data_IF_907257511292
#
_entry.id   IF_907257511292
#
_cell.length_a   1.000
_cell.length_b   1.000
_cell.length_c   1.000
_cell.angle_alpha   90.00
_cell.angle_beta   90.00
_cell.angle_gamma   90.00
#
_symmetry.space_group_name_H-M   'P 1'
#
loop_
_entity.id
_entity.type
_entity.pdbx_description
1 polymer ?
#
# COMPACT_ATOMS: atom_id res chain seq x y z
N UNK A 1 -7.67 22.81 -19.13
CA UNK A 1 -8.25 21.40 -19.61
C UNK A 1 -7.56 20.75 -18.72
N UNK A 2 -8.42 20.25 -17.36
CA UNK A 2 -7.74 19.35 -16.81
C UNK A 2 -7.50 18.36 -17.39
N UNK A 3 -8.39 17.75 -17.87
CA UNK A 3 -8.70 16.05 -18.66
C UNK A 3 -6.95 16.39 -19.53
N UNK A 4 -6.60 17.22 -20.38
CA UNK A 4 -5.64 17.24 -20.95
C UNK A 4 -4.08 16.93 -19.82
N UNK A 5 -4.09 18.06 -18.97
CA UNK A 5 -3.32 17.89 -18.05
C UNK A 5 -2.37 16.17 -17.06
N UNK A 6 -3.93 15.64 -17.09
CA UNK A 6 -4.43 14.13 -16.72
C UNK A 6 -3.50 13.46 -17.61
N UNK A 7 -3.85 13.44 -19.07
CA UNK A 7 -3.52 12.50 -19.84
C UNK A 7 -2.02 12.44 -20.19
N UNK A 8 -1.51 14.23 -20.37
CA UNK A 8 -0.43 14.25 -20.75
C UNK A 8 0.72 13.67 -19.20
N UNK A 9 0.28 13.85 -18.22
CA UNK A 9 1.00 13.22 -16.72
C UNK A 9 1.02 11.71 -16.78
N UNK A 10 -0.41 10.82 -17.74
CA UNK A 10 -0.07 9.55 -17.63
C UNK A 10 0.73 8.81 -18.66
N UNK A 11 0.89 9.59 -19.79
CA UNK A 11 1.87 9.45 -21.25
C UNK A 11 2.86 10.07 -20.60
N UNK A 12 3.87 11.13 -19.74
CA UNK A 12 4.70 11.38 -20.04
C UNK A 12 5.08 10.29 -18.43
N UNK A 13 4.12 10.04 -17.26
CA UNK A 13 4.49 8.84 -16.33
C UNK A 13 5.11 7.61 -16.58
N UNK A 14 4.25 7.21 -17.78
CA UNK A 14 4.41 5.66 -18.33
C UNK A 14 5.51 5.52 -18.58
N UNK A 15 6.94 6.75 -19.08
CA UNK A 15 7.55 6.37 -19.74
C UNK A 15 8.64 6.57 -18.50
N UNK A 16 8.54 6.76 -16.99
CA UNK A 16 9.03 6.71 -16.12
C UNK A 16 8.50 5.29 -15.09
N UNK A 17 7.37 4.85 -14.88
CA UNK A 17 6.99 4.11 -14.10
C UNK A 17 5.49 3.65 -15.03
N UNK A 18 5.21 2.39 -15.42
CA UNK A 18 4.51 1.35 -15.71
C UNK A 18 3.31 1.34 -15.31
N UNK A 19 2.95 1.45 -13.80
CA UNK A 19 2.23 1.71 -12.90
C UNK A 19 1.38 3.05 -13.08
N UNK A 20 2.01 4.31 -13.26
CA UNK A 20 1.28 5.20 -13.11
C UNK A 20 0.45 5.49 -13.86
N UNK A 21 0.61 4.23 -15.78
CA UNK A 21 -0.50 3.76 -16.70
C UNK A 21 -1.48 3.69 -16.56
N UNK A 22 -1.82 2.54 -15.30
CA UNK A 22 -3.15 1.77 -14.79
C UNK A 22 -3.35 3.06 -13.45
N UNK A 23 -2.92 3.44 -12.61
CA UNK A 23 -3.07 4.59 -11.73
C UNK A 23 -3.95 5.53 -12.14
N UNK A 24 -3.10 6.17 -13.25
CA UNK A 24 -3.68 7.35 -14.18
C UNK A 24 -5.32 7.14 -14.82
N UNK A 25 -5.24 6.05 -15.50
CA UNK A 25 -6.48 5.26 -16.05
C UNK A 25 -7.64 5.25 -15.51
N UNK A 26 -7.79 4.68 -14.07
CA UNK A 26 -8.11 4.68 -12.70
C UNK A 26 -9.26 6.00 -12.20
N UNK A 27 -7.44 7.21 -12.34
CA UNK A 27 -8.38 8.39 -11.78
C UNK A 27 -8.88 8.89 -12.99
N UNK A 28 -8.62 9.15 -14.14
CA UNK A 28 -9.04 9.50 -15.34
C UNK A 28 -10.77 9.22 -15.80
N UNK A 29 -11.23 7.53 -15.39
CA UNK A 29 -12.23 7.05 -16.03
C UNK A 29 -13.07 7.60 -14.64
N UNK A 30 -12.47 7.56 -12.67
CA UNK A 30 -12.83 8.32 -12.35
C UNK A 30 -12.40 9.45 -11.28
N UNK A 31 -13.18 10.66 -11.62
CA UNK A 31 -12.45 11.71 -11.55
C UNK A 31 -13.23 12.08 -10.37
N UNK A 32 -12.61 13.51 -9.84
CA UNK A 32 -12.95 13.39 -8.13
C UNK A 32 -14.22 14.50 -8.48
N UNK A 33 -14.63 13.38 -7.03
CA UNK A 33 -16.54 13.49 -7.57
C UNK A 33 -16.66 14.88 -6.48
N UNK A 34 -17.09 15.61 -7.13
CA UNK A 34 -17.75 17.26 -6.56
C UNK A 34 -18.31 16.71 -4.50
N UNK A 35 -19.08 16.52 -4.50
CA UNK A 35 -19.67 15.79 -3.16
C UNK A 35 -18.73 14.78 -2.19
N UNK A 36 -18.24 15.01 -0.91
CA UNK A 36 -17.48 14.13 -0.54
C UNK A 36 -18.32 12.45 -0.60
N UNK A 37 -18.09 11.82 -0.58
CA UNK A 37 -18.57 9.95 0.06
C UNK A 37 -19.30 10.31 1.26
N UNK A 38 -20.69 10.35 1.52
CA UNK A 38 -21.01 9.75 2.63
C UNK A 38 -20.63 8.42 3.60
N UNK A 39 -20.44 8.23 4.64
CA UNK A 39 -20.48 7.01 4.91
C UNK A 39 -21.57 6.29 5.32
N UNK A 40 -21.15 5.23 4.69
CA UNK A 40 -22.73 3.70 5.18
C UNK A 40 -22.82 4.01 6.65
N UNK A 41 -24.51 4.11 6.90
CA UNK A 41 -25.23 4.04 8.03
C UNK A 41 -24.60 2.30 8.34
N UNK A 42 -24.91 1.92 7.12
CA UNK A 42 -24.77 0.12 7.49
C UNK A 42 -23.32 -0.30 7.54
N UNK A 43 -22.66 -0.67 8.78
CA UNK A 43 -20.99 -0.95 9.29
C UNK A 43 -21.24 -2.55 8.96
N UNK A 44 -22.07 -3.18 8.52
CA UNK A 44 -21.82 -4.31 8.81
C UNK A 44 -21.10 -4.63 6.96
N UNK A 45 -22.20 -4.11 5.60
CA UNK A 45 -21.21 -4.36 4.63
C UNK A 45 -20.08 -4.00 4.09
N UNK A 46 -19.23 -3.41 5.37
CA UNK A 46 -17.56 -2.74 5.26
C UNK A 46 -17.00 -3.72 5.57
N UNK A 47 -17.45 -4.78 6.51
CA UNK A 47 -16.68 -5.83 7.44
C UNK A 47 -17.02 -7.35 5.96
N UNK A 48 -17.88 -7.24 5.56
CA UNK A 48 -18.23 -8.59 4.44
C UNK A 48 -17.24 -8.11 3.04
N UNK A 49 -17.52 -6.99 2.75
CA UNK A 49 -16.27 -6.89 1.79
C UNK A 49 -14.86 -6.65 1.71
N UNK A 50 -14.38 -6.73 2.78
CA UNK A 50 -12.69 -6.75 3.29
C UNK A 50 -12.60 -7.57 3.61
N UNK A 51 -13.46 -8.79 4.36
CA UNK A 51 -13.51 -10.12 4.43
C UNK A 51 -13.10 -11.15 2.64
N UNK A 52 -14.09 -10.66 2.01
CA UNK A 52 -14.17 -10.97 0.85
C UNK A 52 -12.50 -10.82 0.00
N UNK A 53 -12.19 -9.36 0.23
CA UNK A 53 -10.98 -8.88 -0.63
C UNK A 53 -9.73 -9.78 0.10
N UNK A 54 -9.86 -10.27 1.70
CA UNK A 54 -8.61 -10.91 2.23
C UNK A 54 -9.16 -12.04 1.85
N UNK A 55 -9.76 -12.95 1.99
CA UNK A 55 -9.99 -14.51 1.35
C UNK A 55 -9.61 -14.59 0.04
N UNK A 56 -9.68 -13.55 -1.15
CA UNK A 56 -9.27 -13.75 -2.28
C UNK A 56 -7.79 -13.97 -2.25
N UNK A 57 -7.21 -12.88 -1.93
CA UNK A 57 -5.41 -13.18 -1.67
C UNK A 57 -4.84 -14.10 -0.95
N UNK A 58 -5.92 -14.96 -0.16
CA UNK A 58 -5.65 -15.79 0.60
C UNK A 58 -5.87 -17.27 0.21
N UNK A 59 -6.70 -16.98 -1.23
CA UNK A 59 -7.20 -18.05 -2.27
C UNK A 59 -5.78 -18.16 -2.96
N UNK A 60 -5.57 -16.82 -3.43
CA UNK A 60 -4.82 -16.37 -4.31
C UNK A 60 -3.08 -17.66 -3.86
N UNK A 61 -2.68 -17.61 -2.73
CA UNK A 61 -1.63 -18.20 -1.76
C UNK A 61 -1.58 -19.78 -1.80
N UNK A 62 -3.03 -19.73 -1.47
CA UNK A 62 -3.13 -21.21 -0.90
C UNK A 62 -2.95 -21.79 -2.62
N UNK A 63 -3.15 -21.39 -3.88
CA UNK A 63 -4.07 -21.89 -4.94
C UNK A 63 -1.73 -21.79 -5.28
N UNK A 64 -0.82 -20.95 -5.26
CA UNK A 64 0.27 -21.04 -5.59
C UNK A 64 1.27 -21.93 -4.46
N UNK A 65 0.85 -21.91 -3.36
CA UNK A 65 2.10 -22.73 -2.92
C UNK A 65 1.49 -23.57 -2.56
N UNK A 66 0.45 -24.26 -1.72
CA UNK A 66 -0.20 -25.48 -1.96
C UNK A 66 -0.33 -26.24 -3.39
N UNK A 67 -1.50 -25.82 -4.18
CA UNK A 67 -1.35 -26.51 -5.20
C UNK A 67 -0.56 -26.61 -6.38
N UNK A 68 0.15 -25.58 -7.06
CA UNK A 68 0.79 -25.87 -7.44
C UNK A 68 2.56 -25.81 -7.13
N UNK A 69 2.55 -25.78 -5.99
CA UNK A 69 4.01 -26.43 -5.01
C UNK A 69 5.33 -25.03 -5.56
N UNK A 70 4.90 -23.92 -5.53
CA UNK A 70 5.99 -22.90 -6.44
C UNK A 70 6.60 -22.60 -4.88
N UNK A 71 7.69 -22.68 -4.78
CA UNK A 71 8.83 -22.11 -3.85
C UNK A 71 9.27 -20.37 -4.15
N UNK A 72 9.33 -19.62 -3.26
CA UNK A 72 8.92 -18.00 -3.45
C UNK A 72 10.83 -17.94 -4.25
N UNK A 73 9.84 -17.03 -5.08
CA UNK A 73 10.93 -16.15 -6.20
C UNK A 73 12.23 -15.64 -5.47
N UNK A 74 13.32 -16.15 -6.15
CA UNK A 74 14.61 -15.80 -5.51
C UNK A 74 15.56 -16.47 -4.62
N UNK A 75 14.93 -17.53 -3.60
CA UNK A 75 16.02 -18.72 -3.41
C UNK A 75 15.83 -18.63 -1.78
N UNK A 76 14.98 -17.41 -1.42
CA UNK A 76 14.59 -17.58 0.20
C UNK A 76 14.09 -18.43 0.35
N UNK A 77 13.87 -19.67 1.18
CA UNK A 77 12.79 -20.40 0.98
C UNK A 77 11.79 -20.24 2.12
N UNK A 78 10.32 -20.41 2.16
CA UNK A 78 9.18 -20.30 3.02
C UNK A 78 9.91 -21.49 3.92
N UNK A 79 9.57 -20.48 4.93
CA UNK A 79 10.04 -20.57 6.71
C UNK A 79 8.64 -21.57 6.97
N UNK A 80 8.52 -22.88 6.40
CA UNK A 80 7.26 -24.29 6.44
C UNK A 80 6.59 -23.65 7.94
N UNK A 81 7.58 -23.89 9.19
CA UNK A 81 7.10 -23.97 10.68
C UNK A 81 5.95 -22.36 10.32
N UNK A 82 5.50 -21.26 9.76
CA UNK A 82 5.23 -20.03 10.17
C UNK A 82 4.22 -19.68 9.10
N UNK A 83 4.06 -20.84 7.77
CA UNK A 83 3.35 -20.39 6.74
C UNK A 83 2.00 -20.03 7.28
N UNK A 84 1.31 -20.89 8.29
CA UNK A 84 0.07 -20.49 8.68
C UNK A 84 -0.51 -19.41 9.01
N UNK A 85 1.10 -18.91 10.36
CA UNK A 85 0.96 -17.87 10.96
C UNK A 85 1.51 -16.47 9.40
N UNK A 86 1.58 -16.53 8.48
CA UNK A 86 2.12 -15.52 7.70
C UNK A 86 0.80 -15.25 6.46
N UNK A 87 -0.29 -16.76 6.39
CA UNK A 87 -1.00 -16.62 5.83
C UNK A 87 -2.06 -15.83 6.90
N UNK A 88 -2.18 -15.97 7.77
CA UNK A 88 -3.02 -15.26 8.82
C UNK A 88 -2.74 -13.56 9.05
N UNK A 89 -1.46 -13.88 8.74
CA UNK A 89 -0.84 -12.13 9.06
C UNK A 89 -1.16 -11.27 7.76
N UNK A 90 -1.07 -11.87 6.29
CA UNK A 90 -1.83 -11.37 5.44
C UNK A 90 -2.93 -11.27 5.19
N UNK A 91 -3.65 -11.96 6.07
CA UNK A 91 -5.56 -11.93 6.09
C UNK A 91 -5.63 -10.92 6.71
N UNK A 92 -5.19 -10.76 8.09
CA UNK A 92 -5.89 -9.33 9.38
C UNK A 92 -5.28 -8.28 8.79
N UNK A 93 -3.92 -8.42 7.75
CA UNK A 93 -3.42 -6.93 7.31
C UNK A 93 -4.74 -6.83 6.35
N UNK A 94 -4.95 -7.35 4.87
CA UNK A 94 -5.77 -7.05 4.20
C UNK A 94 -7.49 -6.83 4.53
N UNK A 95 -7.24 -7.54 5.34
CA UNK A 95 -8.97 -7.19 6.13
C UNK A 95 -9.04 -5.55 6.86
N UNK A 96 -8.10 -5.21 7.52
CA UNK A 96 -8.03 -4.19 8.45
C UNK A 96 -7.74 -2.80 7.79
N UNK A 97 -6.98 -3.04 6.87
CA UNK A 97 -6.36 -1.83 5.49
C UNK A 97 -7.79 -1.88 4.64
N UNK A 98 -8.11 -2.71 4.61
CA UNK A 98 -9.48 -2.50 3.28
C UNK A 98 -10.33 -1.78 3.87
N UNK A 99 -10.77 -2.35 5.21
CA UNK A 99 -11.83 -1.90 6.22
C UNK A 99 -12.59 -0.45 5.76
N UNK A 100 -11.24 0.52 6.72
CA UNK A 100 -11.85 1.59 6.20
C UNK A 100 -12.45 2.31 4.81
N UNK A 101 -11.56 1.69 4.09
CA UNK A 101 -12.03 2.84 2.78
C UNK A 101 -13.34 2.21 2.30
N UNK A 102 -13.53 0.59 2.86
CA UNK A 102 -14.66 0.49 2.50
C UNK A 102 -16.50 0.79 2.98
N UNK A 103 -16.36 1.75 3.71
CA UNK A 103 -16.75 2.66 4.95
C UNK A 103 -17.73 3.80 3.70
N UNK A 104 -18.40 3.25 3.01
CA UNK A 104 -19.62 4.39 2.35
C UNK A 104 -20.94 3.59 1.94
N UNK A 105 -21.74 4.49 1.48
CA UNK A 105 -22.83 3.62 0.76
C UNK A 105 -22.85 3.24 -0.23
N UNK A 106 -22.31 1.95 -0.46
CA UNK A 106 -22.64 1.09 -1.58
C UNK A 106 -23.56 1.29 -2.99
N UNK A 107 -24.51 1.94 -2.67
CA UNK A 107 -25.49 1.77 -3.60
C UNK A 107 -26.06 2.95 -4.07
N UNK A 108 -25.26 4.52 -3.19
CA UNK A 108 -25.39 5.45 -3.46
C UNK A 108 -24.02 5.80 -4.21
N UNK A 109 -22.92 4.97 -3.99
CA UNK A 109 -21.85 5.46 -4.02
C UNK A 109 -22.31 4.74 -6.16
N UNK A 110 -21.93 3.58 -6.35
CA UNK A 110 -22.63 2.73 -7.74
C UNK A 110 -23.15 3.55 -8.31
N UNK A 111 -24.38 4.50 -8.13
CA UNK A 111 -25.28 4.89 -8.91
C UNK A 111 -24.23 6.28 -8.87
N UNK A 112 -23.51 7.06 -8.08
CA UNK A 112 -22.97 8.20 -8.79
C UNK A 112 -21.55 7.89 -9.63
N UNK A 113 -21.04 6.37 -9.10
CA UNK A 113 -20.13 6.22 -10.13
C UNK A 113 -20.59 6.08 -11.47
N UNK A 114 -22.18 5.81 -11.88
CA UNK A 114 -22.13 4.92 -12.99
C UNK A 114 -22.18 6.50 -14.07
N UNK A 115 -22.75 7.88 -12.91
CA UNK A 115 -23.23 9.01 -13.50
C UNK A 115 -21.78 9.84 -13.99
N UNK A 116 -20.68 9.23 -13.09
CA UNK A 116 -19.16 9.89 -13.92
C UNK A 116 -18.68 9.61 -14.41
N UNK A 117 -19.01 7.93 -14.90
CA UNK A 117 -18.04 7.33 -16.29
C UNK A 117 -18.96 8.41 -17.79
N UNK A 118 -18.02 8.38 -18.59
CA UNK A 118 -18.29 8.86 -20.31
C UNK A 118 -18.10 7.99 -20.72
N UNK A 119 -18.69 7.52 -21.73
CA UNK A 119 -18.15 6.75 -23.06
C UNK A 119 -16.79 6.88 -23.55
N UNK A 120 -16.34 8.60 -23.82
CA UNK A 120 -15.77 8.59 -24.40
C UNK A 120 -14.15 8.49 -23.01
N UNK A 121 -14.24 8.78 -21.91
CA UNK A 121 -13.20 8.34 -20.96
C UNK A 121 -12.81 6.82 -21.14
N UNK A 122 -14.04 6.26 -20.90
CA UNK A 122 -13.68 4.36 -21.31
C UNK A 122 -12.96 4.31 -22.51
N UNK A 123 -13.31 4.58 -23.39
CA UNK A 123 -12.48 4.70 -25.44
C UNK A 123 -11.30 5.11 -25.17
N UNK A 124 -10.77 6.39 -24.56
CA UNK A 124 -9.71 6.67 -24.11
C UNK A 124 -9.06 5.73 -23.26
N UNK A 125 -9.46 5.91 -22.19
CA UNK A 125 -8.66 4.27 -20.77
C UNK A 125 -8.00 3.42 -21.78
N UNK A 126 -9.20 2.98 -22.50
CA UNK A 126 -9.04 1.69 -23.06
C UNK A 126 -8.09 1.90 -24.10
N UNK A 127 -7.84 2.94 -25.57
CA UNK A 127 -7.02 3.14 -25.98
C UNK A 127 -5.71 3.14 -25.67
N UNK A 128 -5.09 3.74 -24.48
CA UNK A 128 -4.43 4.39 -23.69
C UNK A 128 -3.85 2.60 -23.13
N UNK A 129 -4.43 1.96 -22.65
CA UNK A 129 -4.22 0.98 -22.30
C UNK A 129 -3.56 -0.26 -23.73
N UNK A 130 -4.29 -0.51 -24.64
CA UNK A 130 -3.88 -0.86 -25.96
C UNK A 130 -2.80 -0.47 -26.08
N UNK A 131 -2.41 0.54 -26.64
CA UNK A 131 -1.36 1.40 -26.86
C UNK A 131 -0.05 1.43 -26.30
N UNK A 132 0.03 1.26 -24.43
CA UNK A 132 0.90 0.79 -23.82
C UNK A 132 1.09 -1.12 -23.98
N UNK A 133 0.23 -1.39 -23.93
CA UNK A 133 0.52 -3.32 -24.00
C UNK A 133 1.31 -3.18 -25.20
N UNK A 134 0.87 -2.35 -26.25
CA UNK A 134 1.74 -2.79 -27.45
C UNK A 134 3.21 -1.86 -27.63
N UNK A 135 3.36 -1.15 -26.91
CA UNK A 135 4.48 -0.68 -26.49
C UNK A 135 5.23 -1.24 -25.80
N UNK A 136 4.85 -1.92 -24.75
CA UNK A 136 5.52 -2.56 -24.30
C UNK A 136 5.87 -4.02 -24.63
N UNK A 137 5.54 -4.49 -25.16
CA UNK A 137 5.31 -5.99 -26.00
C UNK A 137 6.28 -5.59 -27.05
N UNK A 138 6.60 -4.67 -28.10
CA UNK A 138 6.79 -4.65 -29.05
C UNK A 138 8.59 -4.03 -28.64
N UNK A 139 8.73 -3.14 -27.43
CA UNK A 139 10.20 -2.80 -26.79
C UNK A 139 10.31 -3.40 -25.47
N UNK A 140 9.83 -4.05 -24.77
CA UNK A 140 10.52 -4.58 -23.72
C UNK A 140 10.96 -6.09 -24.33
N UNK A 141 12.26 -5.88 -23.79
CA UNK A 141 12.97 -7.47 -23.69
C UNK A 141 11.63 -8.44 -23.06
N UNK A 142 11.49 -9.76 -23.70
CA UNK A 142 10.61 -11.01 -23.10
C UNK A 142 11.19 -11.37 -22.14
N UNK A 143 10.78 -10.43 -21.07
CA UNK A 143 10.91 -10.59 -19.32
C UNK A 143 9.52 -11.53 -19.24
N UNK A 144 9.93 -12.37 -17.77
CA UNK A 144 8.83 -13.13 -17.25
C UNK A 144 7.11 -12.63 -17.27
N UNK A 145 6.39 -13.69 -17.84
CA UNK A 145 5.07 -13.29 -17.95
C UNK A 145 4.68 -12.86 -16.95
N UNK A 146 3.30 -11.97 -16.91
CA UNK A 146 2.44 -11.33 -15.90
C UNK A 146 2.07 -12.07 -14.88
N UNK A 147 1.74 -13.73 -14.94
CA UNK A 147 1.51 -14.46 -13.61
C UNK A 147 2.76 -14.86 -12.53
N UNK A 148 3.73 -14.63 -13.08
CA UNK A 148 4.77 -14.88 -12.28
C UNK A 148 5.08 -13.61 -11.49
N UNK A 149 4.46 -12.40 -11.60
CA UNK A 149 4.79 -11.56 -11.14
C UNK A 149 4.11 -11.62 -9.76
N UNK A 150 2.41 -11.65 -9.94
CA UNK A 150 1.49 -11.84 -8.78
C UNK A 150 1.91 -12.80 -8.28
N UNK A 151 2.53 -14.45 -8.46
CA UNK A 151 3.13 -15.63 -7.80
C UNK A 151 4.09 -14.96 -6.88
N UNK A 152 5.05 -13.96 -7.09
CA UNK A 152 6.21 -13.23 -6.08
C UNK A 152 5.71 -12.68 -5.67
N UNK A 153 5.09 -11.70 -5.28
CA UNK A 153 4.08 -10.77 -4.67
C UNK A 153 3.44 -11.45 -3.46
N UNK A 154 2.39 -12.63 -3.54
CA UNK A 154 2.03 -13.63 -3.30
C UNK A 154 2.65 -14.58 -2.34
N UNK A 155 3.74 -14.90 -2.90
CA UNK A 155 4.75 -16.15 -1.95
C UNK A 155 5.51 -15.27 -1.25
N UNK A 156 6.58 -14.02 -1.51
CA UNK A 156 7.13 -13.16 -0.67
C UNK A 156 6.35 -12.67 0.51
N UNK A 157 5.22 -12.45 0.34
CA UNK A 157 4.13 -12.37 1.71
C UNK A 157 4.20 -12.86 3.01
N UNK A 158 4.16 -14.65 2.91
CA UNK A 158 4.50 -15.56 3.85
C UNK A 158 5.92 -16.33 3.78
N UNK A 159 7.12 -15.78 3.69
CA UNK A 159 7.76 -15.88 3.87
C UNK A 159 8.06 -16.21 5.29
N UNK A 160 8.12 -14.77 6.16
CA UNK A 160 7.92 -14.66 7.61
C UNK A 160 6.22 -13.89 7.91
N UNK A 161 6.11 -14.38 9.19
CA UNK A 161 4.67 -13.24 9.63
C UNK A 161 4.91 -11.93 9.67
N UNK A 162 3.94 -10.84 8.57
CA UNK A 162 4.30 -9.59 8.58
C UNK A 162 5.51 -9.07 7.85
N UNK A 163 6.48 -10.10 7.20
CA UNK A 163 7.48 -9.43 6.60
C UNK A 163 7.40 -8.34 5.53
N UNK A 164 6.28 -8.50 5.32
CA UNK A 164 6.16 -7.07 4.36
C UNK A 164 6.08 -5.87 4.82
N UNK A 165 5.51 -6.12 6.09
CA UNK A 165 4.95 -4.80 7.10
C UNK A 165 6.84 -4.35 7.86
N UNK A 166 7.12 -5.48 7.94
CA UNK A 166 8.84 -4.91 8.82
C UNK A 166 9.33 -4.34 7.48
N UNK A 167 9.46 -4.67 6.84
CA UNK A 167 10.38 -4.58 5.07
C UNK A 167 9.65 -3.09 4.89
N UNK A 168 8.36 -2.65 4.79
CA UNK A 168 8.20 -0.96 4.27
C UNK A 168 8.46 -0.19 5.66
N UNK A 169 8.37 -0.78 6.79
CA UNK A 169 9.07 0.13 8.02
C UNK A 169 10.20 0.45 7.71
N UNK A 170 11.25 -0.73 7.11
CA UNK A 170 12.55 -0.64 7.27
C UNK A 170 12.93 0.18 5.79
N UNK A 171 12.14 -0.13 5.01
CA UNK A 171 12.97 0.59 3.60
C UNK A 171 12.26 2.13 3.65
N UNK A 172 10.69 2.51 3.91
CA UNK A 172 10.04 3.70 4.11
C UNK A 172 10.40 4.35 5.04
N UNK A 173 10.89 3.75 5.97
CA UNK A 173 11.36 4.54 7.64
C UNK A 173 9.81 5.02 8.35
N UNK A 174 9.88 5.25 9.20
CA UNK A 174 8.85 5.82 10.35
C UNK A 174 7.51 6.58 10.09
N UNK A 175 7.60 6.87 8.32
CA UNK A 175 5.89 7.05 7.93
C UNK A 175 5.58 6.18 8.25
N UNK A 176 5.71 5.03 7.99
CA UNK A 176 4.71 3.62 7.51
C UNK A 176 3.99 3.43 8.98
N UNK A 177 4.58 3.99 9.86
CA UNK A 177 4.24 3.65 11.24
C UNK A 177 3.09 4.91 11.52
N UNK A 178 3.45 6.12 11.27
CA UNK A 178 2.26 7.32 10.72
C UNK A 178 1.12 6.49 10.23
N UNK A 179 1.40 5.90 8.54
CA UNK A 179 0.64 5.39 8.39
C UNK A 179 -0.43 4.93 8.97
N UNK A 180 0.29 3.69 9.60
CA UNK A 180 -0.67 2.77 10.24
C UNK A 180 -1.46 3.23 11.40
N UNK A 181 -1.03 4.45 12.35
CA UNK A 181 -1.43 4.95 13.26
C UNK A 181 -3.20 6.01 12.81
N UNK A 182 -2.68 6.53 11.65
CA UNK A 182 -3.76 7.52 11.43
C UNK A 182 -4.43 6.57 10.10
N UNK A 183 -4.21 5.76 10.14
CA UNK A 183 -5.02 4.65 8.83
C UNK A 183 -6.39 5.06 8.38
N UNK A 184 -7.18 5.22 9.43
CA UNK A 184 -8.54 5.36 9.44
C UNK A 184 -9.07 7.12 9.12
N UNK A 185 -8.42 7.48 9.57
CA UNK A 185 -8.54 9.27 8.87
C UNK A 185 -7.84 9.48 7.56
N UNK A 186 -6.75 9.12 7.18
CA UNK A 186 -6.25 8.81 5.99
C UNK A 186 -7.37 8.15 5.22
N UNK A 187 -7.94 7.01 5.07
CA UNK A 187 -9.19 6.43 4.68
C UNK A 187 -10.24 7.49 4.20
N UNK A 188 -10.93 7.87 5.47
CA UNK A 188 -11.50 9.15 5.65
C UNK A 188 -11.47 10.30 4.72
N UNK A 189 -10.39 10.58 4.68
CA UNK A 189 -10.02 11.66 3.79
C UNK A 189 -9.67 11.41 2.33
N UNK A 190 -8.97 10.10 2.06
CA UNK A 190 -8.94 9.75 0.73
C UNK A 190 -10.09 9.60 0.25
N UNK A 191 -11.80 8.90 0.76
CA UNK A 191 -12.76 8.79 0.21
C UNK A 191 -13.42 10.24 0.30
N UNK A 192 -13.27 11.19 0.77
CA UNK A 192 -13.21 12.53 0.70
C UNK A 192 -12.60 12.96 -0.70
N UNK A 193 -12.24 12.65 -1.39
CA UNK A 193 -11.75 12.82 -3.16
C UNK A 193 -12.96 11.80 -3.89
N UNK A 194 -12.98 10.89 -3.33
CA UNK A 194 -13.81 10.20 -4.33
C UNK A 194 -13.64 8.71 -4.81
N UNK A 195 -14.35 7.93 -5.18
CA UNK A 195 -14.10 6.64 -5.49
C UNK A 195 -12.59 6.38 -6.49
N UNK A 196 -12.23 7.30 -7.05
CA UNK A 196 -10.86 7.15 -8.15
C UNK A 196 -9.87 6.73 -7.33
N UNK A 197 -10.13 7.55 -6.27
CA UNK A 197 -8.55 7.70 -5.29
C UNK A 197 -8.95 6.40 -4.07
N UNK A 198 -10.38 6.35 -3.96
CA UNK A 198 -10.13 4.58 -3.00
C UNK A 198 -9.36 3.61 -3.86
N UNK A 199 -10.43 3.36 -5.24
CA UNK A 199 -9.65 2.31 -5.77
C UNK A 199 -8.69 2.57 -6.03
N UNK A 200 -7.45 3.49 -7.00
CA UNK A 200 -5.93 3.78 -6.86
C UNK A 200 -5.39 2.91 -5.32
N UNK A 201 -5.94 3.54 -4.19
CA UNK A 201 -5.38 2.94 -2.81
C UNK A 201 -5.61 1.43 -2.53
N UNK A 202 -7.09 1.14 -2.87
CA UNK A 202 -7.12 -0.23 -2.86
C UNK A 202 -6.52 -1.07 -4.05
N UNK A 203 -5.82 -0.78 -5.06
CA UNK A 203 -4.78 -1.63 -5.78
C UNK A 203 -3.69 -1.23 -5.26
N UNK A 204 -3.10 0.00 -4.35
CA UNK A 204 -2.01 -0.10 -3.36
C UNK A 204 -1.94 -1.14 -2.72
N UNK A 205 -3.19 -1.43 -1.99
CA UNK A 205 -2.87 -2.58 -1.02
C UNK A 205 -2.26 -3.29 -1.33
N UNK A 206 -3.42 -4.07 -2.78
CA UNK A 206 -2.69 -5.22 -3.43
C UNK A 206 -1.17 -5.28 -3.30
N UNK A 207 -0.56 -4.19 -3.82
CA UNK A 207 0.95 -4.41 -3.84
C UNK A 207 1.26 -4.40 -2.50
N UNK A 208 0.91 -3.83 -1.39
CA UNK A 208 1.43 -3.65 -0.25
C UNK A 208 1.57 -4.71 0.61
N UNK A 209 0.72 -6.33 0.24
CA UNK A 209 1.84 -6.75 1.08
C UNK A 209 3.08 -8.10 0.51
N UNK A 210 3.34 -7.28 -0.88
CA UNK A 210 4.78 -7.61 -1.40
C UNK A 210 5.75 -7.58 0.10
N UNK A 211 6.67 -8.29 0.01
CA UNK A 211 7.82 -7.62 0.85
C UNK A 211 8.84 -7.05 0.49
N UNK A 212 9.04 -6.72 -0.71
CA UNK A 212 9.67 -5.64 -1.93
C UNK A 212 9.17 -4.85 -1.92
N UNK A 213 9.50 -3.86 -0.85
CA UNK A 213 9.20 -2.54 -0.59
C UNK A 213 9.14 -1.98 -2.00
N UNK A 214 10.23 -1.47 -2.49
CA UNK A 214 10.74 -1.05 -3.67
C UNK A 214 9.62 -1.02 -5.19
N UNK A 215 9.18 -1.90 -4.85
CA UNK A 215 7.52 -1.99 -6.17
C UNK A 215 6.74 -1.23 -5.71
N UNK A 216 6.76 -0.30 -4.50
CA UNK A 216 5.41 0.26 -4.50
C UNK A 216 5.93 2.02 -4.09
N UNK A 217 7.24 2.36 -4.63
CA UNK A 217 7.63 3.16 -4.64
C UNK A 217 7.24 4.90 -5.24
N UNK A 218 6.77 4.01 -5.93
CA UNK A 218 5.57 5.28 -7.39
C UNK A 218 3.97 5.64 -6.45
N UNK A 219 4.00 4.74 -5.42
CA UNK A 219 2.33 4.83 -4.91
C UNK A 219 2.37 5.35 -3.87
N UNK A 220 3.70 4.85 -2.96
CA UNK A 220 3.99 5.69 -1.27
C UNK A 220 3.47 7.17 -1.46
N UNK A 221 4.04 7.84 -2.06
CA UNK A 221 4.11 9.27 -1.99
C UNK A 221 2.76 9.90 -2.19
N UNK A 222 1.77 8.81 -2.83
CA UNK A 222 0.45 9.19 -2.69
C UNK A 222 -0.28 9.34 -1.15
N UNK A 223 0.25 8.41 -0.59
CA UNK A 223 -0.43 8.19 1.11
C UNK A 223 -0.13 9.01 2.15
N UNK A 224 1.61 9.02 1.55
CA UNK A 224 2.44 10.15 1.82
C UNK A 224 1.86 11.62 2.16
N UNK A 225 1.65 11.94 1.26
CA UNK A 225 0.77 13.59 1.35
C UNK A 225 -0.98 13.40 1.96
N UNK A 226 -1.64 12.22 1.99
CA UNK A 226 -2.35 12.03 2.63
C UNK A 226 -2.54 12.22 4.31
N UNK A 227 -1.29 11.26 4.59
CA UNK A 227 -0.41 11.40 5.91
C UNK A 227 0.10 12.67 6.65
N UNK A 228 0.94 13.50 5.57
CA UNK A 228 1.18 14.55 6.21
C UNK A 228 -0.02 15.60 5.96
N UNK A 229 -0.94 15.54 4.92
CA UNK A 229 -2.20 16.83 5.50
C UNK A 229 -3.18 16.16 6.71
N UNK A 230 -2.68 15.30 7.62
CA UNK A 230 -3.51 14.58 8.88
C UNK A 230 -2.75 15.56 9.92
N UNK A 231 -0.95 15.49 9.73
CA UNK A 231 -0.37 15.99 10.19
C UNK A 231 -0.29 17.27 10.52
N UNK A 232 -0.72 17.91 9.53
CA UNK A 232 -0.61 19.33 9.22
C UNK A 232 -1.87 20.26 10.60
N UNK A 233 -2.71 19.37 10.86
CA UNK A 233 -3.92 19.61 11.94
C UNK A 233 -3.12 19.66 13.45
N UNK A 234 -2.33 19.03 13.37
CA UNK A 234 -1.57 18.84 14.56
C UNK A 234 -0.02 19.40 14.79
N UNK A 235 -0.28 20.25 16.10
CA UNK A 235 1.09 20.72 16.69
C UNK A 235 1.94 19.92 17.62
N UNK A 236 2.82 19.60 17.71
CA UNK A 236 3.98 18.63 17.53
C UNK A 236 5.04 19.28 18.52
N UNK A 237 5.16 18.78 19.99
CA UNK A 237 6.55 18.87 20.25
C UNK A 237 7.24 19.09 20.23
N UNK A 238 8.70 19.94 19.85
CA UNK A 238 9.91 19.57 19.44
C UNK A 238 10.26 17.89 19.63
N UNK A 239 10.09 17.25 20.39
CA UNK A 239 11.08 16.17 20.51
C UNK A 239 10.40 14.74 19.70
N UNK A 240 9.02 15.46 19.39
CA UNK A 240 8.70 14.45 17.97
C UNK A 240 9.67 14.46 16.71
N UNK A 241 9.48 16.23 16.04
CA UNK A 241 10.66 15.70 15.05
C UNK A 241 12.27 15.45 15.26
N UNK A 242 12.55 15.43 16.44
CA UNK A 242 13.93 14.74 16.86
C UNK A 242 13.44 13.31 16.82
N UNK A 243 12.55 13.00 17.56
CA UNK A 243 12.84 11.08 17.42
C UNK A 243 12.72 10.99 16.20
N UNK A 244 11.59 11.79 15.35
CA UNK A 244 11.13 10.99 14.12
C UNK A 244 12.32 11.15 13.01
N UNK A 245 13.11 11.86 13.20
CA UNK A 245 14.21 12.70 12.66
C UNK A 245 15.51 11.68 12.56
N UNK A 246 15.59 11.38 13.92
CA UNK A 246 16.75 10.16 14.17
C UNK A 246 16.64 8.68 13.41
N UNK A 247 15.08 8.29 14.07
CA UNK A 247 14.74 7.04 13.38
C UNK A 247 14.81 7.26 12.09
N UNK A 248 14.21 8.11 11.26
CA UNK A 248 14.62 8.10 9.55
C UNK A 248 15.94 8.31 9.35
N UNK A 249 16.73 8.64 9.96
CA UNK A 249 18.14 8.57 9.84
C UNK A 249 18.69 6.99 9.90
N UNK A 250 18.22 6.29 10.75
CA UNK A 250 18.63 5.31 11.49
C UNK A 250 18.42 4.40 10.08
N UNK A 251 17.06 4.46 9.60
CA UNK A 251 16.05 3.33 8.70
C UNK A 251 16.56 3.79 7.37
N UNK A 252 17.24 4.88 7.16
CA UNK A 252 17.95 4.79 5.48
C UNK A 252 19.31 3.69 5.48
N UNK A 253 19.76 3.65 6.96
CA UNK A 253 20.94 2.93 6.89
C UNK A 253 22.32 3.89 6.51
N UNK A 254 21.87 5.08 6.46
CA UNK A 254 23.46 5.71 6.55
C UNK A 254 24.69 5.58 6.96
N UNK A 255 24.18 4.34 8.05
CA UNK A 255 25.92 3.53 8.76
C UNK A 255 26.11 2.09 7.77
N UNK A 256 25.31 1.98 6.76
CA UNK A 256 25.81 0.73 5.85
C UNK A 256 26.93 0.95 5.11
N UNK A 257 28.14 0.45 5.10
CA UNK A 257 28.65 0.82 3.74
C UNK A 257 28.47 0.14 2.65
N UNK A 258 28.14 0.87 1.79
CA UNK A 258 28.05 0.03 0.39
C UNK A 258 29.31 -0.51 -0.43
N UNK A 259 30.39 -0.24 -0.26
CA UNK A 259 31.49 -1.25 -0.53
C UNK A 259 31.74 -2.57 0.14
N UNK A 260 31.34 -3.12 1.60
CA UNK A 260 31.52 -4.46 1.89
C UNK A 260 31.09 -5.23 1.18
N UNK A 261 29.68 -5.67 1.49
CA UNK A 261 29.23 -6.96 0.23
C UNK A 261 27.72 -6.77 0.19
N UNK A 262 27.04 -6.93 -1.07
CA UNK A 262 26.03 -6.84 -1.58
C UNK A 262 25.18 -7.47 -0.88
N UNK A 263 25.59 -8.64 -0.45
CA UNK A 263 24.77 -9.46 0.33
C UNK A 263 24.37 -8.93 2.11
N UNK A 264 25.13 -8.56 2.39
CA UNK A 264 24.73 -7.80 3.94
C UNK A 264 23.66 -6.45 3.81
N UNK A 265 23.95 -5.88 2.31
CA UNK A 265 23.04 -4.41 1.88
C UNK A 265 21.69 -5.31 1.90
N UNK A 266 20.92 -6.59 0.93
CA UNK A 266 19.72 -7.34 0.59
C UNK A 266 19.85 -8.06 1.93
N UNK A 267 20.29 -8.39 3.00
CA UNK A 267 20.01 -8.38 3.95
C UNK A 267 18.74 -7.78 5.32
N UNK A 268 19.09 -6.53 4.56
CA UNK A 268 18.37 -5.81 4.89
C UNK A 268 17.15 -5.17 4.50
N UNK A 269 16.49 -6.02 3.08
CA UNK A 269 15.18 -5.62 2.38
C UNK A 269 14.51 -7.38 2.28
N UNK A 270 13.27 -7.06 2.91
CA UNK A 270 12.12 -7.35 1.98
C UNK A 270 12.04 -9.11 1.80
N UNK A 271 11.88 -9.49 0.87
CA UNK A 271 12.04 -11.48 0.43
C UNK A 271 13.60 -11.78 1.16
N UNK A 272 14.76 -11.39 1.43
CA UNK A 272 15.73 -11.30 1.23
C UNK A 272 16.39 -11.27 3.12
N UNK A 273 15.81 -10.74 4.06
CA UNK A 273 16.08 -10.16 5.10
C UNK A 273 16.60 -11.90 5.66
N UNK A 274 17.63 -11.97 6.50
CA UNK A 274 17.79 -13.60 7.24
C UNK A 274 16.67 -13.47 8.32
N UNK A 275 16.15 -14.24 9.41
CA UNK A 275 15.33 -14.74 10.20
C UNK A 275 15.74 -13.51 11.56
N UNK A 276 17.43 -13.59 11.89
CA UNK A 276 17.73 -12.79 12.80
C UNK A 276 17.82 -11.07 12.18
N UNK A 277 17.89 -10.65 10.75
CA UNK A 277 17.49 -9.88 10.44
C UNK A 277 16.03 -8.98 10.77
N UNK A 278 15.25 -10.22 10.39
CA UNK A 278 14.17 -9.96 10.53
C UNK A 278 13.52 -9.71 11.85
N UNK A 279 13.98 -10.38 12.42
CA UNK A 279 13.68 -10.37 14.10
C UNK A 279 14.26 -8.71 15.10
N UNK A 280 15.53 -8.18 14.67
CA UNK A 280 15.79 -7.55 14.92
C UNK A 280 14.83 -6.01 14.55
N UNK A 281 15.03 -6.30 12.89
CA UNK A 281 13.98 -5.20 12.55
C UNK A 281 12.93 -5.28 12.60
N UNK A 282 12.41 -6.25 12.80
CA UNK A 282 10.94 -6.46 13.81
C UNK A 282 10.62 -5.65 15.18
N UNK A 283 11.42 -5.89 15.70
CA UNK A 283 11.54 -5.31 17.31
C UNK A 283 12.12 -3.78 17.02
N UNK A 284 12.26 -3.16 16.04
CA UNK A 284 13.34 -2.13 16.17
C UNK A 284 12.03 -1.34 15.61
N UNK A 285 10.82 -1.82 14.66
CA UNK A 285 9.53 -0.87 13.85
C UNK A 285 8.99 -1.06 15.29
N UNK A 286 8.04 -2.15 15.69
CA UNK A 286 7.41 -2.15 16.87
C UNK A 286 7.83 -0.86 18.10
N UNK A 287 9.14 -1.27 18.46
CA UNK A 287 9.32 -0.38 19.76
C UNK A 287 9.71 1.11 18.71
N UNK A 288 9.74 1.38 18.08
CA UNK A 288 9.26 2.95 17.20
C UNK A 288 8.01 3.25 17.48
N UNK A 289 7.32 1.87 16.90
CA UNK A 289 5.66 2.32 16.99
C UNK A 289 5.04 2.55 17.67
N UNK A 290 5.41 2.04 19.38
CA UNK A 290 5.24 2.56 20.75
C UNK A 290 5.42 3.54 21.08
N UNK A 291 6.98 4.10 20.81
CA UNK A 291 7.25 5.20 21.23
C UNK A 291 6.72 6.71 20.64
N UNK A 292 6.33 6.10 18.81
CA UNK A 292 5.22 7.33 18.38
C UNK A 292 4.03 7.17 18.70
N UNK A 293 3.17 6.12 19.21
CA UNK A 293 2.29 6.01 19.54
C UNK A 293 2.20 6.74 20.98
N UNK A 294 3.40 6.41 21.60
CA UNK A 294 2.62 7.39 23.48
C UNK A 294 3.50 8.70 23.19
N UNK A 295 4.12 9.11 22.17
CA UNK A 295 4.03 10.60 21.75
C UNK A 295 2.52 11.23 21.38
N UNK A 296 2.27 10.50 20.71
CA UNK A 296 0.85 10.80 19.57
C UNK A 296 0.04 10.90 21.04
N UNK A 297 -0.11 9.94 22.00
CA UNK A 297 -1.18 9.19 22.71
C UNK A 297 -1.35 11.16 24.18
N UNK A 298 0.54 11.55 24.13
CA UNK A 298 -0.40 12.63 24.92
C UNK A 298 -0.19 14.09 24.12
N UNK A 299 -0.71 14.30 23.21
CA UNK A 299 -1.17 15.27 22.84
C UNK A 299 -2.82 15.35 22.43
N UNK A 300 -3.35 15.86 23.16
CA UNK A 300 -4.86 16.22 23.55
C UNK A 300 -5.72 16.11 22.77
N UNK A 301 -4.94 16.91 21.72
CA UNK A 301 -5.41 17.11 19.75
C UNK A 301 -5.84 15.39 19.07
N UNK A 302 -4.80 14.35 19.36
CA UNK A 302 -5.03 13.08 19.24
C UNK A 302 -6.18 12.65 19.56
N UNK A 303 -6.37 12.51 21.35
CA UNK A 303 -6.96 12.55 21.79
C UNK A 303 -8.31 12.36 21.73
N UNK A 304 -8.98 13.85 21.55
CA UNK A 304 -10.20 14.69 21.64
C UNK A 304 -10.87 14.56 20.35
N UNK A 305 -10.11 14.11 19.43
CA UNK A 305 -10.47 13.57 17.77
C UNK A 305 -11.02 12.15 17.96
N UNK A 306 -10.12 11.08 18.76
CA UNK A 306 -10.90 10.14 19.01
C UNK A 306 -12.07 9.94 19.47
N UNK A 307 -12.45 10.30 20.25
CA UNK A 307 -13.73 10.43 20.63
C UNK A 307 -14.84 10.99 20.25
N UNK A 308 -14.57 11.96 18.93
CA UNK A 308 -15.51 12.69 18.47
C UNK A 308 -16.24 11.71 17.22
N UNK A 309 -15.34 10.65 16.60
CA UNK A 309 -15.68 9.48 15.94
C UNK A 309 -16.59 8.43 16.40
N UNK A 310 -16.56 8.23 17.23
CA UNK A 310 -17.70 7.01 17.48
C UNK A 310 -19.23 7.55 17.46
#
# INVERSE_FOLDING_TARGET
NKSFLMLSTIIIGAFTWPTVTYAGIILYVFPRSKKPIENSPFRHSNTILSAICATVVILGIIFFHFIKKYNSAGGNLINEPFVLLSIVAVFLYVFFVTRPLFNFDYMGVLKDVIKLITPRRIIISVIMLVLFKFFRQTYSLPTAENPEVLRVYLLSSIQLPFIFLVSHVTYYGPIVLLIMLFWKKISKLIMGYGIGLVLLVLLSVIFAFESESRGLINLVPLIVVFTVKILDDIHFRPSFYWIFGIFSLFASKVWLPLNLDLGLYFMNFGPWMSDSGYIVQGVAALFGGIILYVILAENKAFLKRRTKLK
#
